data_IF_284804372322
#
_entry.id   IF_284804372322
#
_cell.length_a   1.000
_cell.length_b   1.000
_cell.length_c   1.000
_cell.angle_alpha   90.00
_cell.angle_beta   90.00
_cell.angle_gamma   90.00
#
_symmetry.space_group_name_H-M   'P 1'
#
loop_
_entity.id
_entity.type
_entity.pdbx_description
1 polymer ?
#
# COMPACT_ATOMS: atom_id res chain seq x y z
N UNK A 1 6.34 -21.21 45.37
CA UNK A 1 6.09 -22.05 43.95
C UNK A 1 5.01 -21.35 43.48
N UNK A 2 3.81 -21.72 43.82
CA UNK A 2 2.68 -21.10 43.22
C UNK A 2 2.49 -19.36 42.67
N UNK A 3 2.87 -18.48 43.81
CA UNK A 3 3.38 -17.27 44.02
C UNK A 3 4.18 -16.93 42.64
N UNK A 4 5.37 -17.49 42.46
CA UNK A 4 6.02 -17.21 41.54
C UNK A 4 5.75 -17.32 40.09
N UNK A 5 4.54 -18.36 40.02
CA UNK A 5 4.19 -19.17 38.48
C UNK A 5 2.80 -17.87 38.44
N UNK A 6 2.35 -17.25 39.35
CA UNK A 6 1.18 -16.62 39.06
C UNK A 6 1.67 -15.01 38.83
N UNK A 7 3.15 -14.70 39.29
CA UNK A 7 3.76 -13.87 39.00
C UNK A 7 4.68 -13.58 36.92
N UNK A 8 4.86 -14.22 36.85
CA UNK A 8 5.35 -14.98 35.57
C UNK A 8 4.43 -14.93 34.65
N UNK A 9 3.04 -15.93 34.91
CA UNK A 9 2.09 -15.77 33.86
C UNK A 9 1.88 -14.16 33.59
N UNK A 10 1.87 -13.18 34.71
CA UNK A 10 1.27 -11.35 34.48
C UNK A 10 1.55 -11.28 33.73
N UNK A 11 3.01 -11.15 33.72
CA UNK A 11 4.41 -10.69 32.89
C UNK A 11 3.91 -11.08 31.56
N UNK A 12 3.89 -12.18 31.45
CA UNK A 12 3.81 -12.61 30.03
C UNK A 12 2.40 -12.47 29.90
N UNK A 13 1.53 -11.99 30.05
CA UNK A 13 -0.22 -11.35 29.69
C UNK A 13 0.06 -9.99 29.36
N UNK A 14 0.94 -9.33 30.21
CA UNK A 14 0.74 -7.56 29.97
C UNK A 14 2.27 -7.65 28.64
N UNK A 15 3.07 -8.55 28.20
CA UNK A 15 3.54 -8.35 27.45
C UNK A 15 3.25 -8.44 25.90
N UNK A 16 2.34 -9.67 25.74
CA UNK A 16 1.24 -10.04 24.91
C UNK A 16 0.31 -8.77 24.27
N UNK A 17 -0.24 -7.75 25.30
CA UNK A 17 -1.16 -6.68 25.29
C UNK A 17 -0.45 -5.47 24.51
N UNK A 18 0.52 -5.77 24.79
CA UNK A 18 1.84 -4.35 24.56
C UNK A 18 1.98 -4.35 23.28
N UNK A 19 1.89 -5.83 22.27
CA UNK A 19 2.67 -6.01 21.12
C UNK A 19 1.04 -5.56 20.29
N UNK A 20 0.25 -5.66 20.62
CA UNK A 20 -1.02 -5.97 19.82
C UNK A 20 -1.14 -4.10 19.51
N UNK A 21 -1.30 -3.14 20.28
CA UNK A 21 -1.07 -1.64 20.49
C UNK A 21 -0.25 -1.21 19.46
N UNK A 22 1.54 -1.40 19.78
CA UNK A 22 2.63 -1.60 18.40
C UNK A 22 2.13 -1.31 16.94
N UNK A 23 1.74 -2.07 16.87
CA UNK A 23 1.46 -2.42 15.17
C UNK A 23 -0.39 -2.68 15.22
N UNK A 24 -0.62 -1.35 14.95
CA UNK A 24 -2.19 -1.11 14.96
C UNK A 24 -2.23 -2.04 13.22
N UNK A 25 -2.34 -2.61 12.78
CA UNK A 25 -2.44 -2.79 11.22
C UNK A 25 -3.61 -3.66 10.75
N UNK A 26 -4.63 -1.93 10.85
CA UNK A 26 -6.23 -2.62 10.72
C UNK A 26 -6.59 -3.61 9.59
N UNK A 27 -5.78 -4.01 8.47
CA UNK A 27 -5.45 -4.97 7.76
C UNK A 27 -5.57 -6.55 8.57
N UNK A 28 -5.27 -6.67 9.70
CA UNK A 28 -5.26 -7.74 10.08
C UNK A 28 -6.50 -8.49 11.06
N UNK A 29 -7.66 -7.03 11.02
CA UNK A 29 -8.19 -7.40 12.25
C UNK A 29 -9.52 -8.66 11.41
N UNK A 30 -8.86 -9.89 11.60
CA UNK A 30 -9.71 -11.10 11.93
C UNK A 30 -11.13 -11.23 12.18
N UNK A 31 -12.47 -10.73 11.69
CA UNK A 31 -13.32 -10.80 12.16
C UNK A 31 -13.66 -12.05 12.75
N UNK A 32 -13.05 -13.04 12.88
CA UNK A 32 -13.00 -14.45 13.87
C UNK A 32 -11.93 -14.58 14.55
N UNK A 33 -12.52 -15.03 16.07
CA UNK A 33 -11.88 -15.82 16.89
C UNK A 33 -11.02 -17.00 16.41
N UNK A 34 -11.54 -17.93 15.60
CA UNK A 34 -11.04 -18.75 14.74
C UNK A 34 -9.86 -18.73 14.21
N UNK A 35 -8.97 -17.76 13.40
CA UNK A 35 -8.42 -17.42 12.80
C UNK A 35 -8.10 -17.51 11.56
N UNK A 36 -9.39 -17.10 10.89
CA UNK A 36 -9.68 -17.37 9.72
C UNK A 36 -10.37 -15.97 9.26
N UNK A 37 -9.21 -15.42 8.83
CA UNK A 37 -9.26 -14.05 8.04
C UNK A 37 -9.88 -13.98 6.51
N UNK A 38 -10.75 -12.99 6.25
CA UNK A 38 -11.31 -13.17 5.22
C UNK A 38 -10.13 -12.59 3.98
N UNK A 39 -10.19 -13.66 2.66
CA UNK A 39 -9.47 -13.17 2.01
C UNK A 39 -8.82 -11.86 1.71
N UNK A 40 -7.48 -11.76 1.75
CA UNK A 40 -6.25 -10.23 1.83
C UNK A 40 -7.14 -10.03 0.12
N UNK A 41 -7.61 -8.82 0.34
CA UNK A 41 -8.24 -8.30 -1.45
C UNK A 41 -7.47 -8.31 -2.16
N UNK A 42 -7.95 -9.14 -3.32
CA UNK A 42 -7.02 -9.93 -4.67
C UNK A 42 -5.93 -8.88 -4.94
N UNK A 43 -4.82 -9.71 -5.09
CA UNK A 43 -3.31 -9.02 -4.90
C UNK A 43 -3.25 -7.96 -6.46
N UNK A 44 -3.60 -8.36 -6.99
CA UNK A 44 -4.02 -8.28 -8.74
C UNK A 44 -4.45 -7.15 -8.96
N UNK A 45 -5.41 -6.06 -7.95
CA UNK A 45 -5.73 -5.00 -7.57
C UNK A 45 -4.50 -4.06 -7.28
N UNK A 46 -3.17 -4.44 -6.21
CA UNK A 46 -2.37 -3.76 -6.28
C UNK A 46 -1.00 -3.85 -6.84
N UNK A 47 -0.97 -3.91 -8.15
CA UNK A 47 -0.22 -4.06 -8.64
C UNK A 47 0.28 -3.12 -9.67
N UNK A 48 1.49 -2.17 -9.30
CA UNK A 48 1.40 -0.99 -9.76
C UNK A 48 2.15 -1.05 -11.77
N UNK A 49 1.39 -0.39 -12.46
CA UNK A 49 1.67 -0.54 -13.17
C UNK A 49 2.16 1.04 -13.98
N UNK A 50 3.28 1.79 -14.90
CA UNK A 50 3.10 2.88 -15.63
C UNK A 50 2.44 3.46 -16.72
N UNK A 51 2.14 4.32 -16.63
CA UNK A 51 1.70 5.59 -17.80
C UNK A 51 2.08 4.86 -18.91
N UNK A 52 1.75 4.77 -20.25
CA UNK A 52 2.05 5.26 -21.24
C UNK A 52 2.75 6.42 -21.72
N UNK A 53 3.69 7.00 -21.39
CA UNK A 53 3.84 8.50 -21.25
C UNK A 53 5.22 8.12 -21.02
N UNK A 54 5.27 7.35 -19.54
CA UNK A 54 6.45 7.08 -19.07
C UNK A 54 7.25 6.02 -19.20
N UNK A 55 6.25 4.88 -19.98
CA UNK A 55 6.92 3.75 -20.56
C UNK A 55 7.45 4.11 -22.17
N UNK A 56 6.87 5.35 -22.31
CA UNK A 56 7.62 5.90 -23.77
C UNK A 56 9.17 6.46 -23.68
N UNK A 57 8.90 7.22 -22.36
CA UNK A 57 10.63 7.82 -21.80
C UNK A 57 11.15 6.38 -21.20
N UNK A 58 10.92 5.53 -20.68
CA UNK A 58 11.20 4.50 -20.20
C UNK A 58 12.19 3.84 -21.81
N UNK A 59 11.72 3.67 -22.33
CA UNK A 59 12.23 2.53 -23.90
C UNK A 59 13.39 3.30 -24.78
N UNK A 60 12.88 4.79 -24.60
CA UNK A 60 13.89 6.10 -24.87
C UNK A 60 15.29 5.65 -24.29
N UNK A 61 14.77 5.63 -22.95
CA UNK A 61 16.17 5.74 -21.92
C UNK A 61 16.95 4.42 -22.40
N UNK A 62 16.16 3.25 -22.16
CA UNK A 62 16.38 2.09 -22.39
C UNK A 62 17.71 1.83 -23.54
N UNK A 63 16.96 2.72 -25.15
CA UNK A 63 18.09 2.34 -26.23
C UNK A 63 18.90 3.21 -26.30
N UNK A 64 19.06 4.42 -25.49
CA UNK A 64 20.09 5.29 -25.36
C UNK A 64 21.32 4.90 -24.58
N UNK A 65 20.74 4.02 -23.62
CA UNK A 65 21.75 3.14 -22.71
C UNK A 65 21.74 1.84 -22.68
N UNK A 66 21.87 1.47 -23.99
CA UNK A 66 21.63 0.13 -24.50
C UNK A 66 21.42 -0.90 -23.51
N UNK A 67 20.67 -1.02 -23.13
CA UNK A 67 19.62 -1.61 -21.70
C UNK A 67 18.02 -2.05 -21.72
N UNK A 68 17.68 -3.21 -21.49
CA UNK A 68 16.25 -3.40 -21.81
C UNK A 68 15.31 -2.99 -21.11
N UNK A 69 14.44 -2.22 -22.09
CA UNK A 69 13.12 -1.67 -21.40
C UNK A 69 12.64 -1.85 -20.04
N UNK A 70 12.73 -3.65 -19.75
CA UNK A 70 12.22 -4.31 -18.93
C UNK A 70 13.70 -4.02 -17.34
N UNK A 71 14.90 -3.75 -17.97
CA UNK A 71 16.27 -3.44 -16.81
C UNK A 71 15.35 -1.87 -16.44
N UNK A 72 15.46 -0.98 -17.48
CA UNK A 72 15.15 0.60 -17.33
C UNK A 72 13.41 0.32 -16.10
N UNK A 73 12.58 -0.20 -16.58
CA UNK A 73 11.49 -0.53 -15.56
C UNK A 73 11.55 -0.43 -14.44
N UNK A 74 12.74 -1.57 -13.96
CA UNK A 74 12.85 -2.24 -12.33
C UNK A 74 13.31 -1.42 -11.84
N UNK A 75 14.60 -0.41 -12.47
CA UNK A 75 15.63 0.47 -11.87
C UNK A 75 14.14 1.47 -11.26
N UNK A 76 13.42 1.71 -12.58
CA UNK A 76 12.39 3.04 -12.11
C UNK A 76 11.60 2.57 -11.27
N UNK A 77 11.02 1.55 -11.14
CA UNK A 77 10.23 0.67 -9.72
C UNK A 77 10.76 1.15 -8.44
N UNK A 78 11.68 0.43 -8.42
CA UNK A 78 12.68 0.58 -7.26
C UNK A 78 13.16 1.55 -6.67
N UNK A 79 13.39 2.85 -7.84
CA UNK A 79 14.59 4.08 -6.94
C UNK A 79 13.07 5.12 -7.08
N UNK A 80 11.58 4.85 -8.04
CA UNK A 80 10.19 6.13 -7.36
C UNK A 80 9.74 5.25 -6.52
N UNK A 81 9.74 3.32 -5.69
CA UNK A 81 9.07 3.19 -4.48
C UNK A 81 9.81 3.69 -3.39
N UNK A 82 11.37 3.34 -3.30
CA UNK A 82 12.04 4.79 -2.12
C UNK A 82 11.65 5.55 -1.82
N UNK A 83 11.76 6.31 -3.00
CA UNK A 83 11.45 7.52 -2.92
C UNK A 83 10.38 8.11 -2.38
N UNK A 84 9.41 7.19 -2.69
CA UNK A 84 7.84 7.47 -2.12
C UNK A 84 7.64 7.03 -0.65
N UNK A 85 8.54 6.21 0.20
CA UNK A 85 9.14 6.01 1.39
C UNK A 85 7.80 4.03 1.23
N UNK A 86 7.84 3.40 0.21
CA UNK A 86 6.92 2.00 -0.36
C UNK A 86 8.45 1.23 -0.13
N UNK A 87 8.25 -0.03 0.76
CA UNK A 87 8.99 -1.04 0.02
C UNK A 87 8.99 -1.62 -0.76
N UNK A 88 9.98 -1.72 -2.16
CA UNK A 88 9.91 -2.24 -2.96
C UNK A 88 9.91 -3.77 -3.40
N UNK A 89 10.15 -4.39 -2.34
CA UNK A 89 10.12 -5.84 -2.25
C UNK A 89 8.73 -5.60 -2.28
N UNK A 90 7.77 -5.91 -1.41
CA UNK A 90 6.14 -5.50 -0.98
C UNK A 90 5.55 -5.28 -2.24
N UNK A 91 6.15 -4.02 -2.68
CA UNK A 91 5.48 -3.07 -3.41
C UNK A 91 3.79 -2.40 -3.40
N UNK A 92 3.98 -2.65 -1.78
CA UNK A 92 2.77 -2.40 -1.01
C UNK A 92 2.73 -0.98 0.20
N UNK A 93 2.14 -0.43 -0.06
CA UNK A 93 2.10 0.52 1.44
C UNK A 93 0.38 0.88 1.97
N UNK A 94 0.17 0.86 3.09
CA UNK A 94 -1.23 1.25 3.72
C UNK A 94 -1.43 3.04 3.42
N UNK A 95 -0.32 3.34 3.64
CA UNK A 95 -0.03 4.81 3.43
C UNK A 95 -0.46 5.68 2.73
N UNK A 96 -1.87 6.09 2.82
CA UNK A 96 -2.19 7.11 1.18
C UNK A 96 -1.15 8.54 0.63
N UNK A 97 -0.41 8.82 1.79
CA UNK A 97 0.84 9.81 1.41
C UNK A 97 2.00 9.13 0.05
N UNK A 98 2.24 7.74 0.51
CA UNK A 98 3.32 6.92 -0.42
C UNK A 98 2.44 6.33 -1.73
N UNK A 99 0.88 6.05 -1.73
CA UNK A 99 0.36 5.14 -2.90
C UNK A 99 0.27 7.00 -3.84
N UNK A 100 -0.14 7.97 -3.14
CA UNK A 100 -0.32 9.29 -3.94
C UNK A 100 0.85 9.59 -4.25
N UNK A 101 2.24 9.87 -4.16
CA UNK A 101 3.69 10.06 -4.50
C UNK A 101 3.85 9.15 -5.62
N UNK A 102 3.48 7.55 -5.70
CA UNK A 102 3.74 6.83 -6.94
C UNK A 102 2.70 7.62 -8.31
N UNK A 103 1.28 7.66 -7.66
CA UNK A 103 0.39 8.34 -8.54
C UNK A 103 0.77 9.27 -9.39
N UNK A 104 1.38 10.39 -9.11
CA UNK A 104 2.02 11.49 -9.03
C UNK A 104 3.46 11.69 -10.66
N UNK A 105 4.13 10.34 -9.77
CA UNK A 105 5.33 9.49 -10.83
C UNK A 105 4.81 8.50 -11.95
N UNK A 106 3.38 8.85 -12.05
CA UNK A 106 2.57 8.08 -13.86
C UNK A 106 2.88 7.03 -13.65
N UNK A 107 2.54 6.09 -11.79
CA UNK A 107 2.64 4.99 -11.81
C UNK A 107 0.72 4.70 -11.10
N UNK A 108 0.22 3.73 -11.29
CA UNK A 108 -1.49 3.68 -11.74
C UNK A 108 -1.14 2.16 -11.05
N UNK A 109 -2.10 1.83 -10.10
CA UNK A 109 -3.13 0.48 -9.70
C UNK A 109 -4.27 0.03 -10.52
N UNK A 110 -4.68 -0.64 -10.98
CA UNK A 110 -5.62 -1.65 -12.00
C UNK A 110 -7.04 -1.29 -11.87
N UNK A 111 -7.00 -1.45 -10.14
CA UNK A 111 -8.23 -0.79 -9.91
C UNK A 111 -8.83 0.35 -9.77
N UNK A 112 -8.13 1.38 -10.49
CA UNK A 112 -8.07 3.01 -10.54
C UNK A 112 -7.18 3.77 -9.81
N UNK A 113 -7.85 4.87 -9.34
CA UNK A 113 -6.89 5.74 -8.41
C UNK A 113 -7.17 5.50 -6.82
N UNK A 114 -5.63 5.53 -6.46
CA UNK A 114 -6.04 4.85 -4.89
C UNK A 114 -7.13 5.71 -4.20
N UNK A 115 -7.35 6.98 -4.26
CA UNK A 115 -8.40 7.80 -3.71
C UNK A 115 -9.42 7.39 -3.82
N UNK A 116 -9.90 6.69 -5.17
CA UNK A 116 -11.10 6.10 -5.76
C UNK A 116 -10.95 4.72 -5.35
N UNK A 117 -10.90 4.33 -4.16
CA UNK A 117 -11.30 3.09 -3.50
C UNK A 117 -12.55 3.21 -2.73
N UNK A 118 -12.80 2.02 -2.46
CA UNK A 118 -14.20 2.37 -1.15
C UNK A 118 -13.75 2.56 0.43
N UNK A 119 -12.69 1.78 0.48
CA UNK A 119 -12.17 2.21 1.70
C UNK A 119 -10.98 3.31 2.06
N UNK A 120 -10.74 3.81 1.07
CA UNK A 120 -10.49 4.94 1.50
C UNK A 120 -11.16 6.24 0.60
N UNK A 121 -12.12 5.95 0.53
CA UNK A 121 -13.34 7.10 0.52
C UNK A 121 -13.56 8.21 1.29
N UNK A 122 -13.69 8.29 2.70
CA UNK A 122 -13.85 8.94 3.40
C UNK A 122 -12.71 9.55 4.36
N UNK A 123 -11.00 9.04 3.63
CA UNK A 123 -10.41 9.91 4.23
C UNK A 123 -9.48 11.16 3.85
N UNK A 124 -9.99 12.03 4.81
CA UNK A 124 -9.43 13.14 4.12
C UNK A 124 -8.52 13.84 3.08
N UNK A 125 -7.45 13.10 3.21
CA UNK A 125 -6.31 13.30 2.61
C UNK A 125 -7.14 12.97 0.34
N UNK A 126 -7.71 11.85 0.73
CA UNK A 126 -8.38 11.36 -0.71
C UNK A 126 -9.52 12.27 -1.04
N UNK A 127 -10.49 12.80 -0.04
CA UNK A 127 -11.63 14.12 -0.02
C UNK A 127 -10.88 15.16 -0.51
N UNK A 128 -9.84 15.70 -0.35
CA UNK A 128 -8.69 16.78 -0.55
C UNK A 128 -7.80 16.56 -2.11
N UNK A 129 -7.74 15.04 -2.45
CA UNK A 129 -7.36 14.73 -3.57
C UNK A 129 -8.13 14.77 -4.57
N UNK A 130 -9.50 13.84 -4.33
CA UNK A 130 -10.60 14.05 -5.23
C UNK A 130 -11.10 15.61 -5.49
N UNK A 131 -11.09 16.39 -5.16
CA UNK A 131 -11.44 17.89 -4.63
C UNK A 131 -11.27 18.50 -6.09
N UNK A 132 -9.66 18.40 -6.34
CA UNK A 132 -8.64 18.70 -7.30
C UNK A 132 -8.49 17.59 -8.75
N UNK A 133 -8.46 16.24 -8.73
CA UNK A 133 -8.30 15.62 -9.39
C UNK A 133 -9.44 14.79 -10.07
N UNK A 134 -10.27 14.71 -9.69
CA UNK A 134 -11.87 13.98 -9.67
C UNK A 134 -13.01 14.37 -9.30
N UNK A 135 -14.46 13.72 -9.43
CA UNK A 135 -15.67 14.05 -9.03
C UNK A 135 -15.38 13.61 -7.67
N UNK A 136 -15.40 14.90 -6.81
CA UNK A 136 -15.38 14.74 -5.09
C UNK A 136 -16.82 13.72 -4.15
N UNK A 137 -17.99 13.57 -5.27
CA UNK A 137 -19.24 13.17 -4.80
C UNK A 137 -19.46 11.98 -6.01
N UNK A 138 -18.73 11.76 -7.01
CA UNK A 138 -19.54 10.43 -7.38
C UNK A 138 -18.69 9.50 -7.42
N UNK A 139 -19.49 8.04 -6.55
CA UNK A 139 -18.48 7.36 -6.33
C UNK A 139 -18.31 6.15 -7.92
N UNK A 140 -17.14 6.00 -8.52
CA UNK A 140 -16.82 5.14 -9.38
C UNK A 140 -18.00 3.44 -9.41
N UNK A 141 -18.06 2.92 -8.05
CA UNK A 141 -18.45 1.69 -8.32
C UNK A 141 -20.10 1.62 -7.35
N UNK A 142 -20.86 2.79 -7.27
CA UNK A 142 -22.23 2.63 -7.44
C UNK A 142 -22.80 4.02 -6.79
#
# INVERSE_FOLDING_TARGET
MKKIIIILLAIFILQGCILATVFPNDYYKCSSLSGWCKDKPERELYSWDINKIEMEKLRTYARENNITTFDAWLSKRKQDMKTCGMDFVSGYSNDIKVNLCLEQKGWYQKGGPYCENELRWDNPLCIEWRAKHSKPNAKPWG
#
